data_IF_960974903383
#
_entry.id   IF_960974903383
#
_cell.length_a   1.000
_cell.length_b   1.000
_cell.length_c   1.000
_cell.angle_alpha   90.00
_cell.angle_beta   90.00
_cell.angle_gamma   90.00
#
_symmetry.space_group_name_H-M   'P 1'
#
loop_
_entity.id
_entity.type
_entity.pdbx_description
1 polymer ?
#
# COMPACT_ATOMS: atom_id res chain seq x y z
N UNK A 1 32.11 -18.89 -2.51
CA UNK A 1 31.39 -18.07 -1.78
C UNK A 1 31.15 -17.20 -2.65
N UNK A 2 29.74 -16.71 -2.63
CA UNK A 2 29.39 -15.82 -3.83
C UNK A 2 29.31 -14.63 -2.53
N UNK A 3 30.20 -13.68 -3.02
CA UNK A 3 29.89 -12.36 -2.04
C UNK A 3 28.39 -11.63 -2.91
N UNK A 4 27.44 -11.75 -1.63
CA UNK A 4 26.56 -10.95 -1.68
C UNK A 4 26.51 -9.51 -1.66
N UNK A 5 26.47 -8.79 -2.67
CA UNK A 5 26.72 -7.32 -2.48
C UNK A 5 25.46 -6.50 -1.78
N UNK A 6 25.66 -6.50 -0.86
CA UNK A 6 24.66 -5.87 0.13
C UNK A 6 24.06 -4.25 -0.60
N UNK A 7 22.73 -4.90 -0.60
CA UNK A 7 21.69 -3.89 -1.56
C UNK A 7 21.12 -2.92 0.00
N UNK A 8 21.90 -1.70 -0.24
CA UNK A 8 21.09 -0.79 0.69
C UNK A 8 19.53 -0.51 0.36
N UNK A 9 19.10 -0.59 -0.26
CA UNK A 9 17.61 -0.08 -0.87
C UNK A 9 16.92 -0.81 -2.60
N UNK A 10 15.72 -1.40 -2.26
CA UNK A 10 15.27 -1.58 -3.55
C UNK A 10 13.72 -0.99 -3.14
N UNK A 11 13.20 -0.14 -3.92
CA UNK A 11 11.97 0.78 -4.37
C UNK A 11 11.31 0.96 -5.20
N UNK A 12 9.94 0.55 -4.73
CA UNK A 12 8.87 0.91 -5.80
C UNK A 12 7.50 1.39 -5.31
N UNK A 13 8.22 3.14 -5.98
CA UNK A 13 7.21 4.17 -5.57
C UNK A 13 6.77 4.91 -7.07
N UNK A 14 5.17 5.27 -6.66
CA UNK A 14 4.68 6.23 -7.78
C UNK A 14 3.69 7.68 -6.66
N UNK A 15 2.97 8.45 -7.49
CA UNK A 15 2.09 8.77 -6.86
C UNK A 15 0.97 8.32 -5.76
N UNK A 16 0.81 6.95 -6.11
CA UNK A 16 -0.58 6.29 -5.40
C UNK A 16 0.16 5.61 -4.10
N UNK A 17 1.60 4.70 -4.16
CA UNK A 17 1.89 3.91 -3.26
C UNK A 17 3.39 4.24 -3.06
N UNK A 18 4.28 3.77 -2.06
CA UNK A 18 5.02 3.23 -1.92
C UNK A 18 5.67 1.75 -1.19
N UNK A 19 6.83 1.43 -2.28
CA UNK A 19 6.72 -0.08 -1.12
C UNK A 19 8.20 -0.06 -1.58
N UNK A 20 9.35 -0.20 -0.01
CA UNK A 20 10.27 0.05 -0.14
C UNK A 20 10.85 -1.77 0.83
N UNK A 21 11.93 -1.70 0.29
CA UNK A 21 12.78 -2.65 0.70
C UNK A 21 14.27 -2.39 1.16
N UNK A 22 14.67 -2.40 2.53
CA UNK A 22 16.15 -1.82 2.92
C UNK A 22 16.71 -2.93 3.67
N UNK A 23 18.11 -3.07 3.62
CA UNK A 23 19.01 -4.51 4.72
C UNK A 23 19.02 -3.64 5.70
N UNK A 24 18.05 -4.81 7.33
CA UNK A 24 18.23 -4.51 8.20
C UNK A 24 19.43 -3.94 8.77
N UNK A 25 19.75 -2.83 9.84
CA UNK A 25 20.89 -2.49 10.34
C UNK A 25 21.66 -3.57 11.20
N UNK A 26 22.82 -4.01 10.85
CA UNK A 26 23.40 -5.27 11.59
C UNK A 26 23.10 -6.52 11.50
N UNK A 27 21.83 -6.80 10.53
CA UNK A 27 21.83 -8.42 10.23
C UNK A 27 21.40 -8.45 9.03
N UNK A 28 22.84 -8.53 8.18
CA UNK A 28 23.30 -8.98 6.64
C UNK A 28 22.28 -10.19 6.57
N UNK A 29 22.03 -9.79 5.26
CA UNK A 29 20.54 -10.76 4.32
C UNK A 29 19.06 -10.69 4.89
N UNK A 30 19.19 -10.25 6.35
CA UNK A 30 17.58 -9.40 6.65
C UNK A 30 17.68 -8.24 6.04
N UNK A 31 15.91 -7.91 5.47
CA UNK A 31 15.87 -7.01 5.16
C UNK A 31 14.56 -6.16 5.44
N UNK A 32 14.12 -5.50 5.63
CA UNK A 32 12.80 -4.40 5.93
C UNK A 32 11.72 -4.19 4.70
N UNK A 33 10.80 -4.40 4.95
CA UNK A 33 9.58 -4.25 3.95
C UNK A 33 9.14 -2.96 4.70
N UNK A 34 8.86 -1.94 4.39
CA UNK A 34 8.04 -0.81 3.99
C UNK A 34 6.73 -0.35 3.24
N UNK A 35 5.54 -0.59 3.58
CA UNK A 35 4.72 0.36 2.83
C UNK A 35 3.41 1.15 2.90
N UNK A 36 3.62 1.76 2.26
CA UNK A 36 2.36 2.78 2.33
C UNK A 36 1.71 3.44 0.74
N UNK A 37 0.21 3.96 1.12
CA UNK A 37 -0.84 4.25 -0.20
C UNK A 37 -1.16 5.90 -0.24
N UNK A 38 -0.84 6.74 -0.79
CA UNK A 38 -1.69 7.85 -1.01
C UNK A 38 -2.99 7.58 -1.29
N UNK A 39 -4.08 8.08 -0.30
CA UNK A 39 -5.60 7.85 -0.37
C UNK A 39 -6.18 8.75 -1.28
N UNK A 40 -5.90 9.87 -1.06
CA UNK A 40 -6.51 11.06 -2.20
C UNK A 40 -6.18 10.42 -3.80
N UNK A 41 -5.33 9.50 -4.01
CA UNK A 41 -4.80 9.68 -4.97
C UNK A 41 -5.59 8.16 -6.06
N UNK A 42 -6.18 7.54 -4.55
CA UNK A 42 -6.58 5.61 -4.29
C UNK A 42 -8.41 6.74 -4.32
N UNK A 43 -8.78 7.73 -4.09
CA UNK A 43 -10.21 8.49 -4.03
C UNK A 43 -10.91 8.32 -5.34
N UNK A 44 -10.54 8.72 -6.47
CA UNK A 44 -10.86 8.36 -7.80
C UNK A 44 -11.49 7.16 -8.41
N UNK A 45 -10.49 6.33 -7.97
CA UNK A 45 -10.38 4.96 -8.43
C UNK A 45 -11.54 3.89 -7.80
N UNK A 46 -11.50 4.50 -6.55
CA UNK A 46 -12.70 3.46 -5.15
C UNK A 46 -14.40 4.54 -5.43
N UNK A 47 -14.04 5.80 -5.90
CA UNK A 47 -15.39 6.70 -6.08
C UNK A 47 -16.73 5.47 -5.81
N UNK A 48 -17.44 5.98 -4.94
CA UNK A 48 -18.58 5.36 -5.12
C UNK A 48 -18.68 4.06 -5.02
N UNK A 49 -18.28 3.08 -4.65
CA UNK A 49 -18.10 1.45 -5.00
C UNK A 49 -17.62 1.09 -3.69
N UNK A 50 -17.31 1.56 -2.38
CA UNK A 50 -16.94 1.16 -1.04
C UNK A 50 -18.05 1.72 -0.11
N UNK A 51 -18.63 0.95 0.86
CA UNK A 51 -19.51 1.49 1.48
C UNK A 51 -18.95 2.39 2.82
N UNK A 52 -19.80 2.96 3.67
CA UNK A 52 -19.79 5.05 4.33
C UNK A 52 -18.39 4.22 4.99
N UNK A 53 -17.84 2.69 5.23
CA UNK A 53 -16.55 2.80 6.45
C UNK A 53 -15.82 2.19 5.80
N UNK A 54 -15.35 1.50 4.70
CA UNK A 54 -14.44 0.71 3.89
C UNK A 54 -14.06 1.56 3.16
N UNK A 55 -12.74 2.16 2.70
CA UNK A 55 -11.89 2.64 1.44
C UNK A 55 -11.25 1.55 1.05
N UNK A 56 -11.38 1.01 0.35
CA UNK A 56 -10.62 -0.46 -0.93
C UNK A 56 -8.58 -0.28 -0.60
N UNK A 57 -8.38 0.97 -0.80
CA UNK A 57 -7.02 1.19 -1.04
C UNK A 57 -6.51 0.73 0.43
N UNK A 58 -7.56 1.57 1.48
CA UNK A 58 -6.79 1.11 3.02
C UNK A 58 -6.61 -0.22 3.38
N UNK A 59 -7.96 -1.01 2.94
CA UNK A 59 -8.08 -2.55 3.39
C UNK A 59 -6.62 -3.08 2.13
N UNK A 60 -6.66 -3.14 1.22
CA UNK A 60 -5.52 -3.25 0.35
C UNK A 60 -4.14 -3.67 1.22
N UNK A 61 -4.06 -2.40 1.57
CA UNK A 61 -2.59 -2.16 2.48
C UNK A 61 -2.82 -2.93 3.81
N UNK A 62 -3.69 -2.79 4.48
CA UNK A 62 -3.55 -3.59 5.58
C UNK A 62 -3.42 -5.32 5.21
N UNK A 63 -3.99 -5.72 4.15
CA UNK A 63 -4.11 -7.29 3.35
C UNK A 63 -2.44 -7.44 3.29
N UNK A 64 -2.38 -6.47 1.98
CA UNK A 64 -0.65 -6.44 1.82
C UNK A 64 0.25 -7.18 2.45
N UNK A 65 0.50 -6.58 3.99
CA UNK A 65 1.40 -7.36 4.90
C UNK A 65 1.01 -8.53 4.48
N UNK A 66 -0.02 -9.34 5.34
CA UNK A 66 -0.64 -10.63 5.61
C UNK A 66 -0.28 -11.33 4.21
N UNK A 67 -0.47 -10.71 2.57
CA UNK A 67 0.15 -11.59 1.85
C UNK A 67 1.37 -11.65 1.40
N UNK A 68 2.34 -10.77 1.77
CA UNK A 68 3.81 -10.95 1.67
C UNK A 68 4.27 -11.62 2.52
N UNK A 69 3.49 -11.54 3.98
CA UNK A 69 4.11 -12.66 5.15
C UNK A 69 3.90 -14.37 3.85
N UNK A 70 2.66 -14.31 3.40
CA UNK A 70 2.14 -15.52 3.06
C UNK A 70 2.97 -15.75 1.92
N UNK A 71 3.02 -15.22 1.03
CA UNK A 71 4.71 -15.33 -0.38
C UNK A 71 5.51 -15.85 0.31
N UNK A 72 6.01 -14.92 0.79
CA UNK A 72 7.43 -15.19 1.38
C UNK A 72 7.76 -16.52 2.28
N UNK A 73 6.54 -16.92 3.04
CA UNK A 73 6.57 -18.12 3.89
C UNK A 73 6.32 -19.80 3.03
N UNK A 74 5.42 -19.33 1.95
CA UNK A 74 5.81 -20.29 0.62
C UNK A 74 7.13 -20.29 -0.17
N UNK A 75 8.10 -19.89 0.19
CA UNK A 75 9.22 -19.70 -0.33
C UNK A 75 10.09 -19.96 0.95
N UNK A 76 9.58 -20.67 1.78
CA UNK A 76 10.59 -20.76 3.38
C UNK A 76 11.13 -19.75 3.68
N UNK A 77 10.81 -18.68 3.42
CA UNK A 77 11.45 -17.08 4.03
C UNK A 77 10.79 -16.63 5.06
N UNK A 78 11.25 -16.39 6.08
CA UNK A 78 10.52 -16.38 7.57
C UNK A 78 10.37 -14.93 7.44
N UNK A 79 9.22 -14.14 7.95
CA UNK A 79 8.98 -12.72 8.15
C UNK A 79 8.10 -12.61 9.61
N UNK A 80 8.61 -11.42 10.11
CA UNK A 80 8.06 -11.15 11.63
C UNK A 80 7.48 -9.66 11.53
N UNK A 81 7.04 -9.13 12.58
CA UNK A 81 6.97 -7.38 13.14
C UNK A 81 8.50 -7.30 13.15
N UNK A 82 8.62 -5.69 12.30
CA UNK A 82 9.84 -5.37 12.22
C UNK A 82 10.36 -4.64 13.92
N UNK A 83 9.17 -4.66 14.78
CA UNK A 83 9.43 -3.26 15.99
C UNK A 83 9.73 -2.08 15.54
N UNK A 84 10.09 -1.77 14.42
CA UNK A 84 10.46 -0.28 13.84
C UNK A 84 9.17 0.40 13.61
N UNK A 85 9.05 1.42 13.41
CA UNK A 85 7.94 2.30 12.98
C UNK A 85 8.41 2.19 11.86
N UNK A 86 7.18 3.01 10.62
CA UNK A 86 8.20 2.60 9.40
C UNK A 86 8.08 4.61 9.20
N UNK A 87 9.55 3.81 8.45
CA UNK A 87 10.53 5.35 8.06
C UNK A 87 10.15 6.24 7.17
N UNK A 88 8.98 5.27 6.32
CA UNK A 88 8.38 6.25 5.03
C UNK A 88 8.27 7.33 5.04
N UNK A 89 8.08 8.37 4.05
CA UNK A 89 8.42 9.59 3.86
C UNK A 89 6.90 10.16 3.27
N UNK A 90 6.22 10.05 5.04
CA UNK A 90 4.73 10.66 4.87
C UNK A 90 4.43 11.49 6.22
N UNK A 91 5.09 12.17 6.24
CA UNK A 91 4.00 13.64 8.06
C UNK A 91 3.07 13.46 7.49
N UNK A 92 2.25 12.92 9.08
CA UNK A 92 0.91 13.02 9.24
C UNK A 92 0.43 14.22 9.02
N UNK A 93 -0.70 14.01 7.83
CA UNK A 93 -1.30 15.13 7.10
C UNK A 93 -1.38 15.10 5.93
N UNK A 94 -0.89 14.12 4.72
CA UNK A 94 -0.79 14.38 3.59
C UNK A 94 -1.59 13.74 2.95
N UNK A 95 -2.50 12.71 3.46
CA UNK A 95 -3.46 11.55 3.23
C UNK A 95 -2.69 10.55 2.80
N UNK A 96 -1.02 10.53 3.05
CA UNK A 96 -0.56 8.93 2.76
C UNK A 96 -0.81 7.97 4.51
N UNK A 97 -0.65 6.71 4.13
CA UNK A 97 -1.36 6.06 5.22
C UNK A 97 0.09 5.20 5.19
N UNK A 98 0.58 4.20 6.34
CA UNK A 98 1.23 3.43 6.52
C UNK A 98 1.06 2.28 7.07
N UNK A 99 1.98 0.83 6.71
CA UNK A 99 1.36 -0.21 7.31
C UNK A 99 2.75 -0.23 8.60
N UNK A 100 2.72 -1.14 9.19
CA UNK A 100 3.81 -1.48 10.33
C UNK A 100 4.77 -1.96 9.44
N UNK A 101 6.16 -2.04 9.99
CA UNK A 101 7.29 -2.66 8.89
C UNK A 101 7.12 -4.13 9.22
N UNK A 102 7.34 -5.08 8.36
CA UNK A 102 8.13 -6.24 8.17
C UNK A 102 9.39 -6.54 7.86
N UNK A 103 9.71 -7.34 8.58
CA UNK A 103 10.89 -8.36 9.36
C UNK A 103 11.22 -9.14 8.20
N UNK A 104 11.70 -9.36 6.70
CA UNK A 104 12.15 -10.34 6.03
C UNK A 104 13.51 -10.80 6.71
N UNK A 105 13.83 -12.25 7.16
CA UNK A 105 15.12 -12.74 7.61
C UNK A 105 15.51 -13.76 6.58
N UNK A 106 16.94 -13.28 6.26
CA UNK A 106 17.57 -14.69 5.64
C UNK A 106 17.28 -15.12 4.55
N UNK A 107 16.92 -13.83 3.82
CA UNK A 107 16.73 -14.21 2.51
C UNK A 107 17.74 -13.73 1.25
N UNK A 108 17.72 -14.32 -0.12
CA UNK A 108 18.30 -13.41 -1.30
C UNK A 108 17.66 -12.60 -1.60
N UNK A 109 19.05 -11.83 -2.92
CA UNK A 109 18.45 -10.28 -3.36
C UNK A 109 17.19 -11.08 -4.34
N UNK A 110 17.28 -11.87 -4.74
CA UNK A 110 16.52 -12.28 -5.96
C UNK A 110 15.31 -12.09 -5.41
N UNK A 111 14.93 -13.17 -4.27
CA UNK A 111 13.67 -13.33 -3.58
C UNK A 111 12.82 -11.99 -3.10
N UNK A 112 13.91 -11.16 -2.53
CA UNK A 112 13.82 -9.83 -1.90
C UNK A 112 13.03 -8.87 -3.31
N UNK A 113 13.82 -9.25 -4.69
CA UNK A 113 13.07 -8.66 -5.58
C UNK A 113 11.79 -9.12 -5.91
N UNK A 114 11.54 -10.16 -6.50
CA UNK A 114 10.48 -11.20 -6.39
C UNK A 114 9.35 -10.81 -5.45
N UNK A 115 9.65 -10.37 -3.93
CA UNK A 115 8.62 -10.01 -2.98
C UNK A 115 8.25 -8.41 -3.25
N UNK A 116 9.16 -7.61 -4.05
CA UNK A 116 8.80 -6.44 -4.31
C UNK A 116 7.87 -6.02 -5.00
N UNK A 117 8.02 -6.97 -6.59
CA UNK A 117 7.34 -7.43 -7.66
C UNK A 117 6.29 -8.20 -7.19
N UNK A 118 5.60 -9.06 -6.87
CA UNK A 118 4.41 -9.52 -6.08
C UNK A 118 4.22 -8.60 -4.74
N UNK A 119 4.49 -7.81 -4.34
CA UNK A 119 3.69 -6.80 -3.83
C UNK A 119 3.14 -5.48 -4.33
N UNK A 120 4.02 -4.93 -5.31
CA UNK A 120 3.18 -4.45 -5.81
C UNK A 120 1.93 -4.07 -6.64
N UNK A 121 2.02 -6.04 -7.71
CA UNK A 121 1.07 -6.81 -8.12
C UNK A 121 -0.30 -6.62 -7.54
N UNK A 122 0.35 -7.45 -6.44
CA UNK A 122 -0.64 -8.52 -5.50
C UNK A 122 -2.00 -6.98 -4.74
N UNK A 123 -0.98 -5.53 -4.29
CA UNK A 123 -1.73 -4.31 -3.47
C UNK A 123 -2.75 -4.20 -4.83
N UNK A 124 -2.12 -3.82 -5.90
CA UNK A 124 -3.21 -3.23 -6.74
C UNK A 124 -4.33 -4.24 -7.32
N UNK A 125 -4.48 -5.49 -7.53
CA UNK A 125 -5.20 -6.37 -7.77
C UNK A 125 -6.14 -6.54 -6.27
N UNK A 126 -5.88 -6.34 -4.96
CA UNK A 126 -6.76 -6.57 -3.92
C UNK A 126 -7.37 -5.25 -3.75
N UNK A 127 -6.86 -4.12 -4.31
CA UNK A 127 -7.64 -2.98 -4.35
C UNK A 127 -9.22 -2.65 -5.23
N UNK A 128 -8.05 -3.28 -6.94
CA UNK A 128 -9.20 -3.45 -7.61
C UNK A 128 -10.08 -4.68 -7.49
N UNK A 129 -9.98 -5.58 -7.01
CA UNK A 129 -11.25 -6.10 -6.91
C UNK A 129 -11.65 -5.95 -5.80
N UNK A 130 -11.82 -4.97 -5.00
CA UNK A 130 -13.10 -4.60 -4.45
C UNK A 130 -13.78 -3.43 -4.72
N UNK A 131 -13.20 -2.32 -5.40
CA UNK A 131 -13.88 -1.34 -6.15
C UNK A 131 -14.14 -1.49 -7.21
N UNK A 132 -13.81 -2.10 -8.39
CA UNK A 132 -13.27 -2.29 -9.88
C UNK A 132 -13.67 -3.44 -10.74
N UNK A 133 -14.57 -4.40 -9.91
CA UNK A 133 -14.67 -5.82 -10.39
C UNK A 133 -14.95 -5.97 -11.72
N UNK A 134 -13.83 -6.67 -12.52
CA UNK A 134 -13.98 -6.71 -14.15
C UNK A 134 -12.26 -6.39 -14.54
N UNK A 135 -11.91 -5.29 -13.72
CA UNK A 135 -10.26 -4.86 -14.26
C UNK A 135 -9.16 -5.52 -13.68
N UNK A 136 -8.68 -6.35 -15.32
CA UNK A 136 -7.70 -7.24 -14.93
C UNK A 136 -5.90 -6.47 -14.76
N UNK A 137 -5.43 -6.82 -14.18
CA UNK A 137 -4.14 -5.95 -13.97
C UNK A 137 -2.97 -6.69 -14.68
N UNK A 138 -2.39 -5.53 -16.30
CA UNK A 138 -1.56 -6.24 -17.25
C UNK A 138 -0.66 -7.32 -16.70
N UNK A 139 -0.75 -8.33 -17.49
CA UNK A 139 -0.04 -9.38 -17.58
C UNK A 139 1.24 -8.88 -17.24
N UNK A 140 2.65 -9.63 -16.81
CA UNK A 140 4.13 -9.56 -17.02
C UNK A 140 4.28 -8.34 -15.62
N UNK A 141 5.37 -8.38 -15.65
CA UNK A 141 5.96 -7.48 -14.73
C UNK A 141 5.68 -5.76 -15.27
N UNK A 142 5.13 -5.11 -14.37
CA UNK A 142 4.66 -3.49 -14.65
C UNK A 142 5.93 -2.82 -13.80
N UNK A 143 6.46 -1.82 -14.59
CA UNK A 143 7.28 -1.07 -13.42
C UNK A 143 6.27 0.66 -13.26
N UNK A 144 7.07 1.07 -12.49
CA UNK A 144 6.21 2.40 -11.21
C UNK A 144 5.86 3.18 -12.03
N UNK A 145 5.96 3.92 -13.46
CA UNK A 145 5.48 4.84 -14.07
C UNK A 145 4.25 4.19 -14.97
N UNK A 146 4.82 2.56 -15.29
CA UNK A 146 3.56 1.85 -16.15
C UNK A 146 2.50 1.74 -15.16
N UNK A 147 2.78 1.24 -14.28
CA UNK A 147 1.43 1.02 -13.16
C UNK A 147 0.82 2.62 -12.54
N UNK A 148 1.64 3.75 -12.50
CA UNK A 148 1.32 5.15 -12.53
C UNK A 148 0.31 5.44 -13.51
N UNK A 149 0.35 5.16 -14.85
CA UNK A 149 -0.27 5.24 -15.98
C UNK A 149 -1.56 4.47 -15.92
N UNK A 150 -1.66 3.46 -15.51
CA UNK A 150 -2.27 2.14 -15.52
C UNK A 150 -3.69 2.52 -14.39
N UNK A 151 -3.35 2.92 -13.20
CA UNK A 151 -4.18 3.14 -12.02
C UNK A 151 -4.74 4.82 -12.23
N UNK A 152 -4.38 5.96 -12.69
CA UNK A 152 -4.58 7.25 -13.35
C UNK A 152 -5.79 6.57 -15.06
N UNK A 153 -5.25 5.99 -15.78
CA UNK A 153 -6.51 5.51 -16.58
C UNK A 153 -8.00 5.25 -15.93
N UNK A 154 -7.83 4.76 -14.67
CA UNK A 154 -9.22 3.85 -13.82
C UNK A 154 -9.76 4.59 -12.89
N UNK A 155 -8.81 6.16 -12.93
CA UNK A 155 -10.02 6.92 -12.16
C UNK A 155 -11.03 8.04 -12.81
N UNK A 156 -11.98 7.82 -11.41
CA UNK A 156 -13.43 8.87 -12.44
C UNK A 156 -13.31 10.62 -12.78
N UNK A 157 -13.28 11.06 -13.94
CA UNK A 157 -12.56 12.42 -13.89
C UNK A 157 -13.97 13.25 -12.90
N UNK A 158 -13.44 14.23 -12.68
CA UNK A 158 -13.92 15.50 -11.72
C UNK A 158 -15.12 14.33 -10.57
N UNK A 159 -14.52 13.69 -9.90
CA UNK A 159 -15.04 13.00 -9.04
C UNK A 159 -15.73 13.78 -7.59
N UNK A 160 -14.64 14.59 -7.40
CA UNK A 160 -15.26 15.84 -6.38
C UNK A 160 -16.40 16.52 -6.92
N UNK A 161 -16.44 17.22 -8.41
CA UNK A 161 -17.82 17.76 -8.43
C UNK A 161 -19.09 16.99 -8.21
N UNK A 162 -18.66 15.54 -8.82
CA UNK A 162 -20.03 14.37 -7.78
C UNK A 162 -19.89 14.12 -6.89
N UNK A 163 -18.96 14.44 -6.11
CA UNK A 163 -19.12 14.12 -4.43
C UNK A 163 -20.39 14.33 -3.90
N UNK A 164 -21.24 14.02 -3.23
CA UNK A 164 -22.31 14.50 -2.37
C UNK A 164 -21.50 15.69 -0.79
N UNK A 165 -21.81 16.38 -1.25
CA UNK A 165 -21.64 17.59 -0.09
C UNK A 165 -21.25 17.14 1.10
N UNK A 166 -20.01 17.40 1.86
CA UNK A 166 -19.52 17.17 3.35
C UNK A 166 -20.58 17.17 3.68
N UNK A 167 -21.40 16.48 4.62
CA UNK A 167 -22.38 16.55 5.46
C UNK A 167 -21.89 17.15 6.90
N UNK A 168 -22.93 18.22 6.77
CA UNK A 168 -22.24 19.23 7.81
C UNK A 168 -22.35 18.84 9.10
N UNK A 169 -21.17 19.52 9.81
CA UNK A 169 -21.11 19.15 11.07
C UNK A 169 -22.49 19.38 11.69
N UNK A 170 -22.81 18.66 12.93
CA UNK A 170 -24.44 19.11 13.62
C UNK A 170 -23.81 20.27 14.56
N UNK A 171 -24.25 21.66 14.03
CA UNK A 171 -24.35 22.80 14.81
C UNK A 171 -25.03 22.40 15.91
N UNK A 172 -24.54 22.07 16.94
CA UNK A 172 -25.89 21.73 18.24
C UNK A 172 -25.61 23.11 18.87
N UNK A 173 -26.66 23.29 18.43
CA UNK A 173 -27.96 24.05 19.22
C UNK A 173 -29.09 23.16 19.88
N UNK A 174 -28.99 22.52 20.84
CA UNK A 174 -29.68 21.79 21.88
C UNK A 174 -30.55 23.06 21.99
N UNK A 175 -32.18 22.22 21.18
CA UNK A 175 -33.41 23.12 21.65
C UNK A 175 -34.22 21.76 21.99
N UNK A 176 -33.50 22.07 24.09
CA UNK A 176 -34.18 21.80 24.96
C UNK A 176 -33.74 22.27 26.29
N UNK A 177 -34.61 23.35 26.72
CA UNK A 177 -34.23 23.81 27.90
C UNK A 177 -35.39 22.77 29.17
N UNK A 178 -34.46 22.05 29.93
CA UNK A 178 -34.62 21.27 31.42
C UNK A 178 -33.67 21.03 31.81
N UNK A 179 -33.73 21.71 32.81
CA UNK A 179 -32.66 20.92 34.33
C UNK A 179 -33.42 20.36 35.18
#
# INVERSE_FOLDING_TARGET
MVTTAAIGSLEYTNDFFSLVIREAPNRPGSYVFYSGISMPRFDPICWGKTGICSNAAFKGLQQLRANVSLFANQRGIVTKSAETPSDLLGGHGTGWYQENALLIEDASFEAVREILEFSARDLVRTILAACQPGVALPAGALGPEAMQRFLESHGKPNYKAIAPSKIAKPTGETADGRC
#
